data_IF_928306222253
#
_entry.id   IF_928306222253
#
_cell.length_a   1.000
_cell.length_b   1.000
_cell.length_c   1.000
_cell.angle_alpha   90.00
_cell.angle_beta   90.00
_cell.angle_gamma   90.00
#
_symmetry.space_group_name_H-M   'P 1'
#
loop_
_entity.id
_entity.type
_entity.pdbx_description
1 polymer ?
#
# COMPACT_ATOMS: atom_id res chain seq x y z
N UNK A 1 7.07 9.77 6.46
CA UNK A 1 5.56 10.11 6.98
C UNK A 1 5.26 8.61 7.22
N UNK A 2 4.64 8.32 8.30
CA UNK A 2 3.59 6.74 8.77
C UNK A 2 2.46 6.90 7.52
N UNK A 3 2.45 6.26 7.00
CA UNK A 3 1.14 5.56 5.75
C UNK A 3 0.40 5.02 6.41
N UNK A 4 -0.83 5.81 6.57
CA UNK A 4 -2.43 4.88 7.61
C UNK A 4 -2.71 4.05 6.42
N UNK A 5 -3.86 3.08 6.99
CA UNK A 5 -4.39 2.49 5.23
C UNK A 5 -5.48 2.83 4.99
N UNK A 6 -5.72 4.20 5.38
CA UNK A 6 -6.99 4.64 4.93
C UNK A 6 -6.32 6.29 3.95
N UNK A 7 -5.00 6.30 4.27
CA UNK A 7 -4.13 7.40 3.07
C UNK A 7 -3.79 6.54 2.14
N UNK A 8 -3.79 4.97 2.67
CA UNK A 8 -3.44 4.08 1.49
C UNK A 8 -4.34 3.90 0.56
N UNK A 9 -5.71 3.89 0.94
CA UNK A 9 -6.28 3.13 0.15
C UNK A 9 -7.11 4.66 -0.60
N UNK A 10 -7.73 5.65 -0.20
CA UNK A 10 -7.50 6.49 -0.88
C UNK A 10 -6.11 7.12 -2.11
N UNK A 11 -5.18 6.94 -1.73
CA UNK A 11 -4.25 7.01 -3.20
C UNK A 11 -4.61 6.30 -3.81
N UNK A 12 -4.52 5.07 -3.57
CA UNK A 12 -5.14 3.59 -4.87
C UNK A 12 -6.15 3.79 -5.39
N UNK A 13 -6.76 4.66 -4.71
CA UNK A 13 -8.50 5.03 -5.17
C UNK A 13 -8.30 5.51 -6.55
N UNK A 14 -7.79 6.79 -5.87
CA UNK A 14 -6.98 8.29 -6.53
C UNK A 14 -6.46 8.07 -7.95
N UNK A 15 -5.64 7.52 -8.14
CA UNK A 15 -4.56 6.74 -9.24
C UNK A 15 -5.11 5.60 -9.65
N UNK A 16 -6.40 4.68 -9.75
CA UNK A 16 -7.31 3.89 -10.40
C UNK A 16 -5.95 2.69 -10.33
N UNK A 17 -5.06 2.54 -9.10
CA UNK A 17 -4.05 1.73 -8.78
C UNK A 17 -4.32 0.01 -8.80
N UNK A 18 -4.15 -0.85 -9.45
CA UNK A 18 -4.38 -2.55 -9.18
C UNK A 18 -3.95 -3.37 -7.94
N UNK A 19 -4.27 -3.16 -6.97
CA UNK A 19 -3.22 -3.85 -5.86
C UNK A 19 -2.46 -4.64 -5.98
N UNK A 20 -2.33 -5.31 -6.88
CA UNK A 20 -1.51 -6.78 -7.46
C UNK A 20 0.33 -5.72 -7.60
N UNK A 21 -0.41 -4.46 -8.59
CA UNK A 21 0.48 -3.76 -9.03
C UNK A 21 1.33 -3.41 -8.42
N UNK A 22 0.94 -2.77 -6.72
CA UNK A 22 1.43 -2.41 -5.90
C UNK A 22 1.84 -3.44 -4.77
N UNK A 23 1.49 -4.59 -4.77
CA UNK A 23 2.54 -5.85 -4.17
C UNK A 23 3.46 -6.00 -4.83
N UNK A 24 3.40 -6.06 -6.01
CA UNK A 24 4.81 -6.71 -6.88
C UNK A 24 6.27 -5.44 -6.69
N UNK A 25 5.22 -4.49 -7.07
CA UNK A 25 6.55 -2.98 -7.13
C UNK A 25 7.07 -3.04 -5.20
N UNK A 26 6.20 -3.21 -4.31
CA UNK A 26 6.46 -3.32 -2.76
C UNK A 26 7.23 -4.61 -2.59
N UNK A 27 7.41 -5.95 -3.19
CA UNK A 27 8.09 -7.06 -2.91
C UNK A 27 7.16 -7.45 -2.16
N UNK A 28 6.12 -7.74 -2.12
CA UNK A 28 4.96 -8.03 -0.82
C UNK A 28 4.00 -9.04 -1.37
N UNK A 29 3.51 -9.81 -0.87
CA UNK A 29 2.29 -10.97 -1.75
C UNK A 29 1.04 -10.28 -1.57
N UNK A 30 0.56 -10.11 -2.84
CA UNK A 30 -0.77 -9.45 -2.95
C UNK A 30 -2.10 -9.58 -1.71
N UNK A 31 -2.04 -11.05 -1.11
CA UNK A 31 -2.88 -11.54 -0.08
C UNK A 31 -2.61 -10.21 1.00
N UNK A 32 -1.06 -10.09 1.07
CA UNK A 32 -0.62 -9.41 2.62
C UNK A 32 -1.15 -7.84 2.44
N UNK A 33 -1.15 -7.27 1.30
CA UNK A 33 -1.39 -5.98 0.81
C UNK A 33 -2.83 -6.02 1.35
N UNK A 34 -3.76 -7.01 0.39
CA UNK A 34 -5.35 -7.04 0.70
C UNK A 34 -5.84 -7.32 2.53
N UNK A 35 -5.09 -7.98 2.90
CA UNK A 35 -5.57 -8.18 4.40
C UNK A 35 -5.07 -7.04 5.14
N UNK A 36 -4.10 -6.30 4.66
CA UNK A 36 -4.19 -4.95 5.61
C UNK A 36 -5.03 -3.79 5.02
N UNK A 37 -4.96 -3.66 3.67
CA UNK A 37 -6.01 -2.75 3.30
C UNK A 37 -7.78 -2.83 3.51
N UNK A 38 -8.09 -4.41 3.87
CA UNK A 38 -9.42 -4.34 4.40
C UNK A 38 -9.58 -4.35 5.81
N UNK A 39 -8.61 -4.46 6.47
CA UNK A 39 -8.18 -4.14 8.33
C UNK A 39 -8.09 -5.44 9.08
N UNK A 40 -7.93 -6.44 7.63
CA UNK A 40 -7.49 -7.80 8.81
C UNK A 40 -6.64 -8.29 9.53
N UNK A 41 -5.66 -7.53 9.22
CA UNK A 41 -4.39 -7.27 9.67
C UNK A 41 -3.29 -6.65 9.55
N UNK A 42 -2.18 -6.14 10.02
CA UNK A 42 -1.52 -5.14 10.63
C UNK A 42 -0.04 -5.33 9.13
N UNK A 43 0.43 -4.79 9.19
CA UNK A 43 1.76 -4.88 8.08
C UNK A 43 2.85 -4.74 9.14
N UNK A 44 3.54 -6.31 8.79
CA UNK A 44 5.25 -5.22 9.47
C UNK A 44 5.69 -4.32 8.87
N UNK A 45 6.49 -3.96 10.23
CA UNK A 45 6.77 -2.10 9.53
C UNK A 45 7.83 -2.25 8.50
N UNK A 46 8.76 -3.68 8.10
CA UNK A 46 9.38 -3.58 6.51
C UNK A 46 8.07 -3.94 5.65
N UNK A 47 7.48 -4.38 5.10
CA UNK A 47 6.28 -4.29 4.60
C UNK A 47 5.75 -2.89 4.74
N UNK A 48 5.13 -2.39 5.24
CA UNK A 48 4.96 -1.33 5.67
C UNK A 48 5.26 -0.04 4.81
N UNK A 49 6.89 0.05 5.45
CA UNK A 49 7.85 0.58 4.69
C UNK A 49 8.02 0.72 3.08
N UNK A 50 7.81 -0.69 2.68
CA UNK A 50 7.95 -0.91 1.26
C UNK A 50 6.65 -0.38 0.38
N UNK A 51 5.44 -0.12 0.92
CA UNK A 51 4.28 -0.15 0.24
C UNK A 51 4.35 1.41 0.67
N UNK A 52 4.51 2.18 1.53
CA UNK A 52 5.34 3.52 1.81
C UNK A 52 5.64 3.70 0.72
N UNK A 53 7.20 3.56 0.10
CA UNK A 53 7.63 4.10 -1.03
C UNK A 53 7.43 3.74 -1.91
N UNK A 54 6.34 3.10 -1.99
CA UNK A 54 5.68 2.80 -3.62
C UNK A 54 4.66 4.12 -3.95
N UNK A 55 3.63 4.16 -2.59
CA UNK A 55 2.54 4.84 -2.91
C UNK A 55 3.23 6.39 -2.68
N UNK A 56 4.28 6.82 -2.44
CA UNK A 56 4.48 8.20 -2.09
C UNK A 56 5.49 8.65 -3.60
N UNK A 57 5.81 7.44 -4.38
CA UNK A 57 5.86 8.00 -5.84
C UNK A 57 4.56 8.97 -6.46
N UNK A 58 3.72 8.60 -6.14
CA UNK A 58 1.84 9.09 -6.29
C UNK A 58 1.52 10.70 -5.65
N UNK A 59 2.04 10.74 -4.30
CA UNK A 59 1.50 11.92 -3.66
C UNK A 59 1.77 13.51 -4.12
N UNK A 60 2.90 13.02 -5.23
CA UNK A 60 3.45 14.72 -5.84
C UNK A 60 2.68 14.70 -7.24
N UNK A 61 2.11 14.16 -7.70
CA UNK A 61 0.82 14.29 -8.65
C UNK A 61 -0.79 14.84 -8.25
#
# INVERSE_FOLDING_TARGET
MTLTRTQATQIIEREGMKHRAIAQRAGIHRVTLSRWLNGHAELKQENLQAVSSVLARYEIN
#
